data_IF_164808703337
#
_entry.id   IF_164808703337
#
_cell.length_a   1.000
_cell.length_b   1.000
_cell.length_c   1.000
_cell.angle_alpha   90.00
_cell.angle_beta   90.00
_cell.angle_gamma   90.00
#
_symmetry.space_group_name_H-M   'P 1'
#
loop_
_entity.id
_entity.type
_entity.pdbx_description
1 polymer ?
#
# COMPACT_ATOMS: atom_id res chain seq x y z
N UNK A 1 1.43 24.05 -12.66
CA UNK A 1 2.48 22.67 -12.67
C UNK A 1 3.49 22.25 -11.46
N UNK A 2 3.45 21.72 -10.89
CA UNK A 2 4.39 21.98 -9.52
C UNK A 2 6.10 21.66 -10.22
N UNK A 3 6.70 22.39 -9.54
CA UNK A 3 8.26 22.85 -9.93
C UNK A 3 9.09 20.95 -9.29
N UNK A 4 7.92 20.46 -8.82
CA UNK A 4 9.11 19.18 -8.07
C UNK A 4 9.72 17.88 -8.83
N UNK A 5 10.95 18.00 -8.75
CA UNK A 5 11.73 17.29 -9.67
C UNK A 5 11.88 16.01 -9.45
N UNK A 6 11.77 15.91 -7.87
CA UNK A 6 12.03 14.44 -7.07
C UNK A 6 10.71 14.07 -5.82
N UNK A 7 10.63 12.92 -5.88
CA UNK A 7 9.73 12.35 -4.80
C UNK A 7 10.36 10.99 -4.21
N UNK A 8 10.74 11.12 -3.49
CA UNK A 8 12.05 9.75 -2.28
C UNK A 8 10.98 9.35 -1.15
N UNK A 9 11.19 8.29 -0.60
CA UNK A 9 9.91 7.54 0.57
C UNK A 9 11.06 7.62 1.18
N UNK A 10 11.39 7.93 2.01
CA UNK A 10 11.90 8.12 3.38
C UNK A 10 11.72 7.36 4.18
N UNK A 11 12.46 6.32 5.39
CA UNK A 11 12.65 5.29 6.33
C UNK A 11 12.37 4.08 5.24
N UNK A 12 12.70 4.18 4.16
CA UNK A 12 12.38 2.50 3.53
C UNK A 12 14.27 2.06 3.92
N UNK A 13 13.91 0.76 4.71
CA UNK A 13 15.04 -0.16 4.80
C UNK A 13 15.85 0.08 3.73
N UNK A 14 16.87 -0.34 3.22
CA UNK A 14 18.13 -0.69 1.94
C UNK A 14 17.81 -2.15 1.56
N UNK A 15 17.55 -2.54 0.36
CA UNK A 15 16.84 -3.86 0.24
C UNK A 15 15.43 -4.34 0.33
N UNK A 16 14.78 -3.53 0.36
CA UNK A 16 13.01 -3.67 0.86
C UNK A 16 13.10 -3.95 -1.00
N UNK A 17 11.70 -5.23 -1.01
CA UNK A 17 11.26 -5.12 -2.06
C UNK A 17 10.02 -5.60 -1.76
N UNK A 18 9.01 -4.83 -2.31
CA UNK A 18 7.09 -4.65 -1.91
C UNK A 18 6.88 -5.55 -3.12
N UNK A 19 5.70 -6.45 -2.75
CA UNK A 19 4.68 -6.98 -3.78
C UNK A 19 3.46 -6.74 -2.88
N UNK A 20 3.11 -5.98 -3.65
CA UNK A 20 1.38 -6.02 -3.80
C UNK A 20 0.43 -7.39 -4.66
N UNK A 21 0.40 -8.26 -3.41
CA UNK A 21 -0.22 -9.03 -4.11
C UNK A 21 -1.71 -9.28 -3.99
N UNK A 22 -2.91 -9.50 -5.56
CA UNK A 22 -4.13 -9.95 -5.22
C UNK A 22 -4.48 -11.27 -5.06
N UNK A 23 -4.82 -10.88 -3.64
CA UNK A 23 -5.53 -12.21 -3.26
C UNK A 23 -6.95 -13.26 -4.09
N UNK A 24 -7.70 -11.95 -4.30
CA UNK A 24 -9.10 -11.94 -4.58
C UNK A 24 -9.66 -10.78 -4.98
N UNK A 25 -10.13 -10.58 -6.17
CA UNK A 25 -11.10 -9.35 -6.63
C UNK A 25 -12.44 -9.01 -5.99
N UNK A 26 -13.21 -10.29 -5.38
CA UNK A 26 -14.30 -10.53 -4.58
C UNK A 26 -14.20 -9.45 -3.48
N UNK A 27 -15.16 -8.71 -3.29
CA UNK A 27 -15.69 -8.27 -1.83
C UNK A 27 -17.19 -7.96 -1.04
N UNK A 28 -17.08 -8.10 -0.29
CA UNK A 28 -18.64 -8.12 0.45
C UNK A 28 -19.49 -6.80 0.53
N UNK A 29 -18.11 -5.62 0.67
CA UNK A 29 -18.63 -4.51 0.44
C UNK A 29 -18.58 -3.85 -1.24
N UNK A 30 -19.83 -3.15 -1.34
CA UNK A 30 -19.64 -2.30 -2.64
C UNK A 30 -19.41 -0.69 -2.09
N UNK A 31 -18.00 -0.68 -1.94
CA UNK A 31 -17.80 1.01 -1.96
C UNK A 31 -17.96 1.63 -3.12
N UNK A 32 -19.08 2.57 -3.11
CA UNK A 32 -18.79 3.61 -4.24
C UNK A 32 -17.21 4.26 -4.96
N UNK A 33 -16.37 4.29 -3.80
CA UNK A 33 -15.09 4.85 -3.96
C UNK A 33 -14.29 4.14 -4.58
N UNK A 34 -14.25 2.80 -4.57
CA UNK A 34 -13.86 1.35 -4.45
C UNK A 34 -13.08 1.27 -5.80
N UNK A 35 -11.64 1.34 -6.12
CA UNK A 35 -11.34 0.79 -7.49
C UNK A 35 -10.40 -0.33 -7.61
N UNK A 36 -10.43 -1.36 -7.06
CA UNK A 36 -10.04 -2.51 -6.59
C UNK A 36 -10.91 -3.59 -6.75
N UNK A 37 -12.07 -3.38 -6.43
CA UNK A 37 -12.55 -4.48 -7.00
C UNK A 37 -13.90 -4.49 -8.16
N UNK A 38 -14.10 -5.83 -9.16
CA UNK A 38 -15.10 -6.38 -9.63
C UNK A 38 -15.80 -7.08 -8.93
N UNK A 39 -17.18 -7.00 -9.65
CA UNK A 39 -18.00 -8.12 -8.59
C UNK A 39 -18.02 -9.61 -9.66
N UNK A 40 -16.70 -9.85 -10.35
CA UNK A 40 -15.93 -11.19 -10.92
C UNK A 40 -16.14 -11.88 -10.06
N UNK A 41 -16.85 -13.00 -10.29
CA UNK A 41 -16.38 -14.33 -9.36
C UNK A 41 -14.80 -14.55 -9.55
N UNK A 42 -13.97 -14.80 -8.56
CA UNK A 42 -12.73 -15.19 -9.02
C UNK A 42 -12.69 -16.60 -8.63
N UNK A 43 -12.95 -17.79 -9.47
CA UNK A 43 -12.65 -18.75 -9.54
C UNK A 43 -11.12 -19.20 -9.25
N UNK A 44 -10.10 -18.81 -8.93
CA UNK A 44 -9.09 -19.23 -8.39
C UNK A 44 -8.97 -20.72 -7.88
N UNK A 45 -8.24 -21.56 -9.04
CA UNK A 45 -7.79 -22.69 -7.09
C UNK A 45 -6.87 -22.49 -6.46
N UNK A 46 -6.47 -23.47 -6.07
CA UNK A 46 -5.61 -23.34 -4.77
C UNK A 46 -4.41 -23.81 -5.55
N UNK A 47 -4.57 -24.51 -6.76
CA UNK A 47 -3.06 -24.98 -7.85
C UNK A 47 -2.67 -23.10 -8.46
N UNK A 48 -3.66 -22.51 -8.63
CA UNK A 48 -3.23 -21.37 -9.51
C UNK A 48 -2.50 -20.44 -7.92
N UNK A 49 -3.13 -20.24 -6.81
CA UNK A 49 -1.85 -19.85 -5.89
C UNK A 49 -0.47 -20.27 -5.58
N UNK A 50 -0.27 -21.94 -5.46
CA UNK A 50 0.34 -22.83 -5.48
C UNK A 50 1.61 -22.12 -6.63
N UNK A 51 1.70 -21.68 -7.55
CA UNK A 51 2.18 -21.10 -8.67
C UNK A 51 2.36 -19.66 -8.52
N UNK A 52 1.57 -18.33 -7.66
CA UNK A 52 2.04 -17.14 -7.19
C UNK A 52 3.25 -17.41 -6.17
N UNK A 53 2.70 -18.31 -5.29
CA UNK A 53 3.17 -18.61 -4.09
C UNK A 53 5.36 -19.16 -4.59
N UNK A 54 4.97 -20.24 -5.56
CA UNK A 54 6.51 -20.79 -5.86
C UNK A 54 6.92 -19.72 -6.84
N UNK A 55 6.16 -18.90 -7.45
CA UNK A 55 6.97 -17.49 -7.80
C UNK A 55 7.39 -17.04 -7.20
N UNK A 56 7.00 -16.88 -5.99
CA UNK A 56 7.71 -15.45 -4.53
C UNK A 56 9.09 -16.25 -4.27
N UNK A 57 8.45 -17.53 -4.05
CA UNK A 57 9.64 -18.21 -3.04
C UNK A 57 11.03 -18.48 -4.23
N UNK A 58 10.90 -18.25 -5.42
CA UNK A 58 12.00 -17.97 -6.14
C UNK A 58 12.53 -17.08 -6.54
N UNK A 59 11.89 -16.08 -6.50
CA UNK A 59 12.51 -14.39 -6.97
C UNK A 59 13.11 -14.62 -5.42
N UNK A 60 12.62 -14.82 -4.17
CA UNK A 60 13.10 -14.97 -2.91
C UNK A 60 14.36 -15.50 -2.99
N UNK A 61 14.70 -16.56 -3.89
CA UNK A 61 16.17 -17.16 -3.11
C UNK A 61 16.97 -16.13 -4.30
N UNK A 62 16.29 -15.73 -5.69
CA UNK A 62 17.10 -15.61 -6.84
C UNK A 62 17.65 -13.88 -5.75
N UNK A 63 16.61 -13.17 -5.06
CA UNK A 63 16.82 -11.92 -4.42
C UNK A 63 17.22 -12.08 -2.93
N UNK A 64 18.10 -12.93 -2.50
CA UNK A 64 18.51 -13.73 -1.06
C UNK A 64 18.98 -12.50 -0.37
N UNK A 65 19.47 -11.34 -0.57
CA UNK A 65 19.73 -10.15 0.53
C UNK A 65 18.77 -9.57 0.18
N UNK A 66 17.59 -9.13 -0.67
CA UNK A 66 16.86 -8.48 -0.30
C UNK A 66 15.47 -8.82 0.79
N UNK A 67 15.55 -7.97 1.77
CA UNK A 67 13.85 -8.21 2.54
C UNK A 67 12.56 -8.26 1.35
N UNK A 68 11.64 -9.30 1.57
CA UNK A 68 10.65 -9.16 1.06
C UNK A 68 9.31 -8.43 2.12
N UNK A 69 8.58 -7.56 1.44
CA UNK A 69 7.14 -6.99 2.19
C UNK A 69 6.08 -7.43 1.41
N UNK A 70 4.77 -8.35 1.72
CA UNK A 70 4.27 -9.03 0.88
C UNK A 70 2.88 -8.44 1.26
N UNK A 71 2.06 -7.45 0.34
CA UNK A 71 0.63 -6.60 0.56
C UNK A 71 -0.18 -7.39 0.45
N UNK A 72 -0.97 -8.51 1.11
CA UNK A 72 -2.45 -9.41 0.49
C UNK A 72 -3.39 -8.18 0.43
N UNK A 73 -3.78 -8.04 -0.63
CA UNK A 73 -4.50 -7.25 -1.12
C UNK A 73 -5.76 -7.75 -2.24
N UNK A 74 -6.31 -6.37 -2.34
CA UNK A 74 -7.97 -6.95 -3.66
C UNK A 74 -8.84 -6.29 -2.90
N UNK A 75 -10.46 -7.21 -3.35
CA UNK A 75 -11.44 -6.67 -2.82
C UNK A 75 -11.55 -6.68 -1.26
N UNK A 76 -12.01 -8.41 -0.52
CA UNK A 76 -11.68 -8.16 0.61
C UNK A 76 -10.80 -9.57 0.68
N UNK A 77 -9.12 -9.35 1.00
CA UNK A 77 -8.45 -10.96 0.83
C UNK A 77 -9.08 -11.85 1.84
N UNK A 78 -9.91 -11.51 3.08
CA UNK A 78 -10.36 -12.64 4.01
C UNK A 78 -11.77 -13.35 3.45
N UNK A 79 -12.12 -13.25 2.23
CA UNK A 79 -13.05 -13.88 1.73
C UNK A 79 -12.30 -14.64 0.89
N UNK A 80 -11.33 -14.73 0.65
CA UNK A 80 -10.05 -15.55 -0.63
C UNK A 80 -9.89 -17.40 1.27
N UNK A 81 -10.88 -18.47 0.63
CA UNK A 81 -10.90 -19.60 1.62
C UNK A 81 -9.43 -19.82 1.88
N UNK A 82 -8.26 -19.67 0.76
CA UNK A 82 -6.98 -20.06 0.81
C UNK A 82 -6.02 -19.19 1.63
N UNK A 83 -6.52 -17.85 2.41
CA UNK A 83 -5.64 -16.73 2.88
C UNK A 83 -5.09 -17.09 3.78
N UNK A 84 -5.27 -18.13 4.76
CA UNK A 84 -4.34 -18.88 6.10
C UNK A 84 -3.53 -19.70 5.13
N UNK A 85 -3.16 -20.42 4.31
CA UNK A 85 -2.63 -21.44 3.54
C UNK A 85 -1.13 -20.27 2.47
N UNK A 86 -1.83 -19.36 1.95
CA UNK A 86 -1.44 -18.22 1.69
C UNK A 86 -0.34 -17.79 2.97
N UNK A 87 -0.98 -17.19 4.01
CA UNK A 87 -0.18 -16.70 4.75
C UNK A 87 0.71 -17.47 5.90
N UNK A 88 0.95 -18.63 5.86
CA UNK A 88 1.76 -19.91 6.11
C UNK A 88 2.57 -20.22 5.35
N UNK A 89 2.47 -20.63 4.07
CA UNK A 89 3.74 -20.28 3.09
C UNK A 89 4.28 -19.48 3.06
N UNK A 90 4.31 -17.99 3.00
CA UNK A 90 4.98 -16.57 2.81
C UNK A 90 5.94 -16.95 4.45
N UNK A 91 4.81 -17.06 5.76
CA UNK A 91 6.07 -17.36 6.50
C UNK A 91 7.20 -18.47 6.62
N UNK A 92 7.37 -19.55 6.20
CA UNK A 92 8.34 -20.22 5.86
C UNK A 92 9.11 -19.82 4.64
N UNK A 93 9.01 -18.58 3.71
CA UNK A 93 10.09 -18.05 3.30
C UNK A 93 10.77 -16.95 4.31
N UNK A 94 11.84 -17.42 3.82
CA UNK A 94 13.24 -17.17 5.16
C UNK A 94 13.26 -15.08 4.99
N UNK A 95 12.97 -14.74 4.01
CA UNK A 95 13.84 -13.34 4.04
C UNK A 95 12.09 -12.74 3.46
N UNK A 96 10.54 -13.13 3.55
CA UNK A 96 9.73 -12.61 3.83
C UNK A 96 9.65 -12.06 5.26
N UNK A 97 9.72 -10.85 5.51
CA UNK A 97 9.77 -9.81 6.61
C UNK A 97 8.37 -9.47 7.31
N UNK A 98 7.59 -9.10 6.40
CA UNK A 98 6.41 -8.76 6.87
C UNK A 98 5.34 -9.02 5.63
N UNK A 99 4.40 -9.56 5.97
CA UNK A 99 2.83 -10.18 5.64
C UNK A 99 1.86 -9.11 5.70
N UNK A 100 1.55 -8.22 5.15
CA UNK A 100 0.62 -6.83 5.31
C UNK A 100 -0.57 -7.39 4.93
N UNK A 101 -1.77 -7.31 6.02
CA UNK A 101 -2.99 -8.37 5.11
C UNK A 101 -3.80 -6.81 5.36
N UNK A 102 -4.41 -6.15 4.26
CA UNK A 102 -5.57 -5.33 4.10
C UNK A 102 -6.78 -5.59 4.46
N UNK A 103 -7.91 -5.48 5.35
CA UNK A 103 -8.98 -5.81 5.04
C UNK A 103 -9.76 -4.79 5.38
N UNK A 104 -11.57 -4.88 5.50
CA UNK A 104 -12.65 -3.74 5.91
C UNK A 104 -12.94 -5.04 7.36
N UNK A 105 -12.11 -5.52 7.77
CA UNK A 105 -12.48 -5.96 9.37
C UNK A 105 -13.84 -6.94 9.54
N UNK A 106 -14.64 -7.32 8.32
CA UNK A 106 -15.86 -8.11 8.32
C UNK A 106 -15.77 -9.09 8.76
N UNK A 107 -14.81 -10.43 9.14
CA UNK A 107 -15.20 -11.39 10.09
C UNK A 107 -15.12 -11.31 11.30
N UNK A 108 -15.40 -12.21 11.88
CA UNK A 108 -15.66 -12.39 13.40
C UNK A 108 -13.91 -12.09 13.95
N UNK A 109 -13.53 -11.75 15.08
CA UNK A 109 -12.45 -11.27 15.41
C UNK A 109 -11.72 -13.21 15.93
N UNK A 110 -12.28 -14.08 16.41
CA UNK A 110 -11.80 -15.55 15.95
C UNK A 110 -10.54 -15.64 15.26
N UNK A 111 -11.43 -15.15 13.76
CA UNK A 111 -10.60 -15.64 12.53
C UNK A 111 -9.66 -14.85 12.00
N UNK A 112 -9.48 -13.84 12.86
CA UNK A 112 -8.18 -12.19 12.91
C UNK A 112 -7.48 -13.19 13.74
N UNK A 113 -7.51 -13.58 14.95
CA UNK A 113 -7.01 -14.34 16.22
C UNK A 113 -6.15 -15.58 15.54
N UNK A 114 -6.77 -16.78 15.00
CA UNK A 114 -6.72 -17.83 14.36
C UNK A 114 -5.53 -17.34 13.13
N UNK A 115 -5.37 -16.80 12.54
CA UNK A 115 -4.45 -16.06 11.24
C UNK A 115 -3.66 -15.74 11.82
N UNK A 116 -3.94 -14.42 13.14
CA UNK A 116 -2.47 -14.07 13.79
C UNK A 116 -0.95 -15.00 14.29
N UNK A 117 -1.84 -16.40 14.70
CA UNK A 117 -1.45 -17.64 15.17
C UNK A 117 -1.00 -17.91 14.29
N UNK A 118 -0.74 -18.11 12.80
CA UNK A 118 0.10 -18.80 11.72
C UNK A 118 1.36 -17.97 11.90
N UNK A 119 1.55 -16.15 11.82
CA UNK A 119 2.64 -15.84 11.24
C UNK A 119 2.78 -14.74 12.84
N UNK A 120 4.06 -14.65 13.32
CA UNK A 120 4.46 -13.20 13.82
C UNK A 120 5.17 -12.15 12.90
N UNK A 121 4.65 -12.93 11.50
CA UNK A 121 5.06 -11.54 10.90
C UNK A 121 4.01 -10.85 9.88
N UNK A 122 2.65 -10.95 10.49
CA UNK A 122 1.49 -10.92 10.29
C UNK A 122 1.30 -9.51 10.85
N UNK A 123 1.04 -8.41 9.43
CA UNK A 123 0.57 -6.93 10.11
C UNK A 123 -0.71 -6.60 9.49
N UNK A 124 -1.69 -5.82 10.21
CA UNK A 124 -3.16 -5.71 10.23
C UNK A 124 -2.84 -4.09 9.55
N UNK A 125 -3.68 -3.96 8.55
CA UNK A 125 -4.27 -2.88 8.02
C UNK A 125 -5.79 -2.88 7.61
N UNK A 126 -6.36 -2.54 8.95
CA UNK A 126 -7.87 -2.23 8.97
C UNK A 126 -8.44 -1.17 8.53
N UNK A 127 -9.52 -1.26 7.40
CA UNK A 127 -10.13 -0.32 6.91
C UNK A 127 -11.77 0.06 7.54
N UNK A 128 -12.58 1.30 8.10
CA UNK A 128 -13.06 1.61 8.55
C UNK A 128 -14.25 2.16 7.61
N UNK A 129 -15.32 2.01 6.95
CA UNK A 129 -15.82 2.07 5.96
C UNK A 129 -17.33 2.17 6.39
N UNK A 130 -17.57 3.82 6.78
CA UNK A 130 -18.52 4.06 7.72
C UNK A 130 -20.15 3.50 7.09
N UNK A 131 -20.16 3.05 6.23
CA UNK A 131 -21.14 2.65 5.30
C UNK A 131 -21.57 1.02 5.91
N UNK A 132 -20.59 0.53 6.35
CA UNK A 132 -20.98 -0.74 6.64
C UNK A 132 -21.25 -0.88 7.97
N UNK A 133 -20.30 -0.39 8.89
CA UNK A 133 -19.69 -0.81 10.42
C UNK A 133 -20.01 0.30 10.76
N UNK A 134 -20.65 0.52 12.31
CA UNK A 134 -20.74 1.92 12.98
C UNK A 134 -19.33 1.86 13.38
N UNK A 135 -18.78 3.27 14.13
CA UNK A 135 -17.45 3.51 14.47
C UNK A 135 -17.09 2.58 16.09
N UNK A 136 -18.19 2.55 16.79
CA UNK A 136 -18.29 1.83 18.02
C UNK A 136 -17.90 0.38 18.20
N UNK A 137 -18.39 0.13 16.88
CA UNK A 137 -18.54 -1.79 16.64
C UNK A 137 -17.01 -1.62 15.98
N UNK A 138 -16.68 -1.26 14.96
CA UNK A 138 -15.05 -1.58 14.21
C UNK A 138 -14.14 -1.21 15.62
N UNK A 139 -14.48 -0.31 16.37
CA UNK A 139 -13.06 -0.16 17.02
C UNK A 139 -12.85 -0.94 18.43
N UNK A 140 -14.33 -1.61 18.64
CA UNK A 140 -14.47 -3.51 19.46
C UNK A 140 -13.64 -3.90 19.03
N UNK A 141 -14.22 -3.88 18.03
CA UNK A 141 -13.19 -5.26 16.98
C UNK A 141 -11.62 -5.05 17.18
N UNK A 142 -11.23 -3.77 16.47
CA UNK A 142 -9.81 -3.81 17.06
C UNK A 142 -9.30 -3.69 18.03
N UNK A 143 -10.11 -3.43 19.21
CA UNK A 143 -9.31 -3.45 20.48
C UNK A 143 -9.58 -4.85 21.06
N UNK A 144 -9.97 -6.05 20.38
CA UNK A 144 -10.46 -7.54 21.07
C UNK A 144 -9.12 -8.09 20.33
N UNK A 145 -8.55 -7.50 19.04
CA UNK A 145 -7.93 -7.77 18.34
C UNK A 145 -6.28 -7.89 18.56
N UNK A 146 -6.51 -6.11 18.63
CA UNK A 146 -5.11 -5.97 18.59
C UNK A 146 -4.06 -6.37 19.66
N UNK A 147 -3.98 -6.71 20.19
CA UNK A 147 -3.14 -7.93 21.55
C UNK A 147 -2.79 -8.68 20.84
N UNK A 148 -3.12 -9.37 19.48
CA UNK A 148 -2.24 -10.86 18.90
C UNK A 148 -1.67 -10.24 17.43
N UNK A 149 -1.36 -9.03 17.48
CA UNK A 149 -0.65 -8.82 16.07
C UNK A 149 0.12 -7.31 16.87
N UNK A 150 1.59 -7.42 16.32
CA UNK A 150 2.62 -6.57 16.43
C UNK A 150 2.59 -4.80 15.75
N UNK A 151 1.59 -5.06 14.64
CA UNK A 151 1.48 -3.74 14.20
C UNK A 151 0.29 -3.96 13.54
N UNK A 152 -0.79 -3.02 13.98
CA UNK A 152 -2.14 -2.67 13.41
C UNK A 152 -2.23 -0.93 13.12
N UNK A 153 -3.05 -1.08 11.65
CA UNK A 153 -3.11 0.02 10.83
C UNK A 153 -4.65 0.11 10.69
N UNK A 154 -5.00 1.55 11.16
CA UNK A 154 -6.47 1.74 10.88
C UNK A 154 -6.69 2.87 9.73
N UNK A 155 -7.15 2.86 8.27
CA UNK A 155 -7.06 3.58 7.90
C UNK A 155 -8.91 3.82 8.02
N UNK A 156 -8.96 5.25 8.48
CA UNK A 156 -10.54 5.71 8.24
C UNK A 156 -11.27 6.55 6.66
N UNK A 157 -11.84 5.93 6.11
CA UNK A 157 -12.44 6.17 5.09
C UNK A 157 -13.61 7.52 5.26
N UNK A 158 -13.35 8.79 5.50
CA UNK A 158 -13.98 9.86 5.59
C UNK A 158 -14.80 10.09 4.05
N UNK A 159 -16.10 9.60 4.71
CA UNK A 159 -17.21 9.47 3.72
C UNK A 159 -18.24 11.00 3.79
N UNK A 160 -17.99 11.99 3.29
CA UNK A 160 -18.70 13.13 4.29
C UNK A 160 -20.04 12.81 3.91
N UNK A 161 -20.86 11.63 3.27
CA UNK A 161 -22.01 11.39 3.16
C UNK A 161 -22.98 10.98 4.01
N UNK A 162 -21.65 10.27 5.13
CA UNK A 162 -22.28 9.62 6.14
C UNK A 162 -21.64 9.89 7.21
N UNK A 163 -20.54 10.82 7.08
CA UNK A 163 -19.66 10.94 8.97
C UNK A 163 -19.49 12.81 8.46
N UNK A 164 -20.39 13.76 9.20
CA UNK A 164 -20.15 15.38 8.91
C UNK A 164 -18.86 15.18 9.58
N UNK A 165 -18.30 16.68 9.65
CA UNK A 165 -17.42 17.54 10.04
C UNK A 165 -16.95 16.98 12.26
N UNK A 166 -18.38 16.99 12.91
CA UNK A 166 -18.17 16.60 14.22
C UNK A 166 -17.74 15.16 14.79
N UNK A 167 -18.64 14.38 13.76
CA UNK A 167 -17.98 12.87 13.75
C UNK A 167 -16.64 12.65 13.62
N UNK A 168 -15.96 13.00 12.46
CA UNK A 168 -14.30 12.82 11.71
C UNK A 168 -13.31 13.32 13.27
N UNK A 169 -13.79 14.55 13.42
CA UNK A 169 -13.55 14.71 14.11
C UNK A 169 -13.17 14.05 16.05
N UNK A 170 -14.17 13.62 16.37
CA UNK A 170 -14.70 12.91 17.17
C UNK A 170 -13.56 11.38 17.02
N UNK A 171 -13.61 11.06 16.03
CA UNK A 171 -12.99 9.94 15.51
C UNK A 171 -11.56 9.88 15.26
N UNK A 172 -10.88 10.81 14.97
CA UNK A 172 -9.37 11.44 14.92
C UNK A 172 -9.66 11.90 17.04
N UNK A 173 -10.02 11.73 17.29
CA UNK A 173 -9.74 12.39 19.10
C UNK A 173 -9.40 10.91 19.08
N UNK A 174 -10.47 10.19 19.30
CA UNK A 174 -10.44 8.97 19.69
C UNK A 174 -9.27 8.27 19.34
N UNK A 175 -9.07 7.89 18.35
CA UNK A 175 -7.80 7.41 17.45
C UNK A 175 -6.58 8.19 18.19
N UNK A 176 -6.50 9.53 18.49
CA UNK A 176 -4.94 9.73 18.71
C UNK A 176 -4.95 9.16 20.41
N UNK A 177 -6.01 9.32 21.35
CA UNK A 177 -5.90 8.99 22.56
C UNK A 177 -5.94 7.10 22.11
N UNK A 178 -5.82 6.83 21.27
CA UNK A 178 -5.68 5.33 21.57
C UNK A 178 -4.20 4.63 21.37
N UNK A 179 -3.89 5.47 19.89
CA UNK A 179 -2.32 5.58 19.56
C UNK A 179 -1.22 5.70 20.69
N UNK A 180 -1.72 6.74 21.94
CA UNK A 180 -1.11 7.33 22.67
C UNK A 180 -1.46 6.21 24.08
N UNK A 181 -1.99 5.40 24.00
CA UNK A 181 -2.45 3.90 25.29
C UNK A 181 -1.50 2.39 24.37
N UNK A 182 -1.40 2.73 22.90
CA UNK A 182 -0.91 1.67 22.58
C UNK A 182 0.27 1.81 21.65
N UNK A 183 1.43 1.16 21.56
CA UNK A 183 2.36 1.32 20.91
C UNK A 183 2.64 0.51 19.52
N UNK A 184 1.62 -0.42 19.29
CA UNK A 184 1.63 -1.05 18.06
C UNK A 184 0.40 -0.91 17.05
N UNK A 185 -0.41 0.87 17.36
CA UNK A 185 -1.09 1.33 16.71
C UNK A 185 -0.71 2.32 16.11
N UNK A 186 -1.39 2.63 14.90
CA UNK A 186 -1.22 4.01 13.74
C UNK A 186 -2.67 4.17 13.08
N UNK A 187 -2.98 5.25 12.91
CA UNK A 187 -4.19 5.42 11.75
C UNK A 187 -4.13 6.89 11.00
N UNK A 188 -4.44 6.42 9.96
CA UNK A 188 -4.98 7.29 8.82
C UNK A 188 -6.09 7.80 8.68
N UNK A 189 -6.30 9.19 8.36
CA UNK A 189 -7.74 9.95 7.76
C UNK A 189 -7.67 10.09 6.70
N UNK A 190 -8.45 9.06 5.64
CA UNK A 190 -8.45 8.99 4.69
C UNK A 190 -9.71 9.99 3.65
N UNK A 191 -9.15 10.84 2.95
CA UNK A 191 -10.70 11.67 2.37
C UNK A 191 -10.85 10.76 1.07
N UNK A 192 -12.08 10.31 1.14
CA UNK A 192 -12.75 9.81 0.15
C UNK A 192 -13.02 10.51 -1.77
N UNK A 193 -12.04 10.10 -2.81
CA UNK A 193 -12.15 10.84 -4.05
C UNK A 193 -13.19 10.34 -4.67
N UNK A 194 -14.28 10.26 -4.90
CA UNK A 194 -15.19 9.70 -6.22
C UNK A 194 -14.49 9.67 -7.15
N UNK A 195 -14.86 8.20 -7.77
CA UNK A 195 -14.74 8.17 -9.41
C UNK A 195 -15.67 8.99 -9.66
N UNK A 196 -15.26 9.71 -11.23
CA UNK A 196 -15.80 10.92 -11.94
C UNK A 196 -17.48 10.56 -12.52
N UNK A 197 -17.93 9.38 -11.87
CA UNK A 197 -19.18 8.72 -12.30
C UNK A 197 -20.07 8.60 -11.43
N UNK A 198 -19.51 8.58 -10.10
CA UNK A 198 -20.53 8.40 -8.94
C UNK A 198 -20.66 9.45 -7.83
N UNK A 199 -21.55 10.14 -7.84
CA UNK A 199 -21.10 11.43 -6.63
C UNK A 199 -21.42 10.98 -5.42
N UNK A 200 -20.45 10.74 -5.05
CA UNK A 200 -20.03 11.05 -3.41
C UNK A 200 -20.06 13.22 -2.90
N UNK A 201 -21.26 12.88 -1.65
CA UNK A 201 -21.38 14.77 -1.43
C UNK A 201 -19.73 15.20 -1.25
N UNK A 202 -19.82 16.22 -2.08
CA UNK A 202 -18.50 16.77 -2.22
C UNK A 202 -17.83 17.30 -0.43
N UNK A 203 -16.93 17.72 -0.44
CA UNK A 203 -16.16 18.03 1.18
C UNK A 203 -17.10 19.50 0.75
N UNK A 204 -17.46 20.40 2.18
CA UNK A 204 -17.66 21.65 2.09
C UNK A 204 -16.34 22.46 2.46
N UNK A 205 -16.41 23.57 2.31
CA UNK A 205 -15.26 24.59 3.06
C UNK A 205 -14.52 24.27 4.00
N UNK A 206 -15.47 24.11 5.00
CA UNK A 206 -15.03 24.17 6.70
C UNK A 206 -14.15 22.58 6.54
N UNK A 207 -14.62 21.56 5.97
CA UNK A 207 -14.28 20.20 5.85
C UNK A 207 -13.00 20.04 5.27
N UNK A 208 -13.03 20.89 4.32
CA UNK A 208 -11.75 20.87 3.50
C UNK A 208 -10.72 21.62 4.40
N UNK A 209 -10.57 22.78 4.67
CA UNK A 209 -9.83 23.44 5.21
C UNK A 209 -9.39 22.63 6.96
N UNK A 210 -10.36 21.83 7.59
CA UNK A 210 -10.27 21.56 8.66
C UNK A 210 -9.28 20.14 8.68
N UNK A 211 -9.65 19.54 7.29
CA UNK A 211 -8.98 18.18 7.01
C UNK A 211 -7.14 18.98 6.75
N UNK A 212 -7.40 19.97 5.56
CA UNK A 212 -5.90 20.48 5.17
C UNK A 212 -4.80 21.07 6.49
N UNK A 213 -5.06 21.89 7.16
CA UNK A 213 -5.10 21.70 8.40
C UNK A 213 -4.49 20.67 9.14
N UNK A 214 -4.91 19.86 9.49
CA UNK A 214 -4.95 18.38 10.67
C UNK A 214 -3.80 17.82 9.78
N UNK A 215 -3.67 17.60 8.17
CA UNK A 215 -2.75 16.87 7.66
C UNK A 215 -1.51 18.02 7.60
N UNK A 216 -1.53 19.33 7.74
CA UNK A 216 0.03 20.15 7.86
C UNK A 216 0.44 20.61 9.08
N UNK A 217 -0.62 20.04 10.22
CA UNK A 217 -0.22 20.57 11.72
C UNK A 217 0.32 19.53 12.17
N UNK A 218 -0.11 17.94 11.82
CA UNK A 218 -0.23 16.72 12.62
C UNK A 218 0.29 15.99 11.77
N UNK A 219 1.19 15.92 11.00
CA UNK A 219 1.93 14.96 9.98
C UNK A 219 2.94 13.81 11.44
N UNK A 220 2.13 12.91 11.98
CA UNK A 220 2.80 12.04 12.29
C UNK A 220 3.72 11.24 12.09
N UNK A 221 4.27 11.26 10.51
CA UNK A 221 4.94 10.69 10.14
C UNK A 221 5.30 11.26 9.22
N UNK A 222 6.65 11.81 8.21
CA UNK A 222 7.26 12.65 7.37
C UNK A 222 7.24 11.84 6.43
N UNK A 223 6.91 10.89 5.66
CA UNK A 223 7.14 9.80 5.23
C UNK A 223 8.34 9.58 3.60
N UNK A 224 7.98 10.99 3.24
CA UNK A 224 8.39 11.50 2.29
C UNK A 224 9.36 13.10 1.88
N UNK A 225 10.57 13.06 0.95
CA UNK A 225 10.80 14.21 0.41
C UNK A 225 10.42 14.53 -0.49
N UNK A 226 9.88 15.94 -0.84
CA UNK A 226 9.94 16.41 -2.32
C UNK A 226 10.82 17.29 -2.25
N UNK A 227 11.70 17.30 -3.48
CA UNK A 227 12.77 18.32 -3.68
C UNK A 227 11.98 18.90 -5.52
N UNK A 228 12.36 20.40 -5.09
CA UNK A 228 11.43 21.32 -6.05
C UNK A 228 12.98 21.64 -7.18
N UNK A 229 12.56 22.72 -8.05
CA UNK A 229 13.29 22.79 -9.28
C UNK A 229 14.55 24.32 -8.45
N UNK A 230 13.65 25.17 -7.58
CA UNK A 230 14.32 25.78 -6.62
C UNK A 230 15.21 25.41 -5.90
N UNK A 231 15.72 24.08 -5.38
CA UNK A 231 16.18 23.14 -4.58
C UNK A 231 16.06 23.08 -3.02
N UNK A 232 14.48 23.86 -2.86
CA UNK A 232 13.91 23.45 -1.50
C UNK A 232 13.30 22.40 -1.38
N UNK A 233 13.44 21.47 -0.37
CA UNK A 233 13.27 20.30 0.11
C UNK A 233 11.49 20.53 1.15
N UNK A 234 10.66 19.83 1.06
CA UNK A 234 9.83 19.32 1.73
C UNK A 234 9.32 18.01 2.22
N UNK A 235 9.50 17.89 3.80
CA UNK A 235 9.14 16.52 3.88
C UNK A 235 7.62 16.58 4.40
N UNK A 236 6.48 15.53 3.33
CA UNK A 236 5.32 15.58 3.71
C UNK A 236 5.23 13.99 3.63
N UNK A 237 3.57 13.80 3.88
CA UNK A 237 3.10 12.25 4.44
C UNK A 237 2.19 12.16 2.91
N UNK A 238 1.71 10.86 2.56
CA UNK A 238 0.95 10.92 1.18
C UNK A 238 -0.58 11.87 1.45
N UNK A 239 -1.01 11.72 2.55
CA UNK A 239 -2.13 13.00 2.55
C UNK A 239 -1.62 14.30 2.22
N UNK A 240 -0.62 14.64 2.59
CA UNK A 240 -0.11 16.15 2.02
C UNK A 240 -0.50 15.94 0.58
N UNK A 241 0.13 15.14 0.04
CA UNK A 241 0.48 15.07 -1.49
C UNK A 241 -1.11 15.00 -2.08
N UNK A 242 -2.27 14.21 -1.43
CA UNK A 242 -3.35 13.53 -2.15
C UNK A 242 -4.41 15.09 -2.01
N UNK A 243 -3.93 15.83 -0.72
CA UNK A 243 -4.55 17.37 -0.66
C UNK A 243 -4.17 18.39 -1.86
N UNK A 244 -2.89 18.47 -2.21
CA UNK A 244 -2.30 19.16 -3.14
C UNK A 244 -2.45 18.64 -4.76
N UNK A 245 -3.20 17.83 -4.27
CA UNK A 245 -3.64 17.16 -5.96
C UNK A 245 -2.07 16.54 -6.51
N UNK A 246 -1.20 16.40 -5.72
CA UNK A 246 0.38 16.23 -6.10
C UNK A 246 0.34 14.53 -7.18
N UNK A 247 -0.08 14.55 -8.14
CA UNK A 247 -0.25 12.94 -8.89
C UNK A 247 0.16 12.68 -10.38
N UNK A 248 0.67 14.01 -10.86
CA UNK A 248 0.74 13.92 -12.33
C UNK A 248 2.44 13.64 -12.64
N UNK A 249 2.65 12.77 -12.70
CA UNK A 249 4.31 11.67 -12.92
C UNK A 249 4.18 11.47 -14.40
N UNK A 250 3.62 11.64 -15.26
CA UNK A 250 3.80 10.99 -16.89
C UNK A 250 5.22 11.47 -17.20
N UNK A 251 6.01 10.60 -17.36
CA UNK A 251 6.78 11.05 -18.10
C UNK A 251 8.54 10.72 -16.74
N UNK A 252 8.02 10.65 -15.92
CA UNK A 252 9.27 10.78 -14.61
C UNK A 252 9.77 9.30 -14.76
N UNK A 253 11.01 9.14 -14.17
CA UNK A 253 11.60 8.04 -14.09
C UNK A 253 11.05 7.28 -12.65
N UNK A 254 10.91 6.39 -12.86
CA UNK A 254 10.37 5.23 -11.47
C UNK A 254 10.36 4.36 -11.12
N UNK A 255 10.99 4.61 -9.86
CA UNK A 255 11.52 3.07 -9.08
C UNK A 255 10.67 1.83 -9.32
N UNK A 256 9.11 1.80 -9.53
CA UNK A 256 8.08 0.94 -9.72
C UNK A 256 9.67 -0.25 -10.73
N UNK A 257 9.10 -1.51 -10.75
CA UNK A 257 10.29 -2.93 -10.99
C UNK A 257 11.74 -3.00 -10.77
N UNK A 258 11.90 -1.76 -9.53
CA UNK A 258 13.49 -2.01 -8.95
C UNK A 258 13.14 -2.47 -7.77
N UNK A 259 12.13 -1.78 -6.91
CA UNK A 259 11.76 -1.87 -5.63
C UNK A 259 10.56 -2.79 -5.32
N UNK A 260 9.47 -2.48 -5.99
CA UNK A 260 8.30 -2.59 -6.26
C UNK A 260 7.31 -3.52 -7.26
N UNK A 261 6.58 -4.39 -7.09
CA UNK A 261 5.94 -4.74 -8.27
C UNK A 261 4.19 -5.07 -8.37
N UNK A 262 3.15 -5.22 -8.85
CA UNK A 262 2.02 -5.41 -8.32
C UNK A 262 1.59 -6.64 -9.39
N UNK A 263 1.18 -7.82 -8.09
CA UNK A 263 1.06 -9.34 -8.84
C UNK A 263 -0.10 -9.54 -8.71
N UNK A 264 -1.27 -9.70 -9.88
CA UNK A 264 -2.36 -10.06 -9.96
C UNK A 264 -2.81 -11.22 -9.72
N UNK A 265 -3.88 -11.68 -9.19
CA UNK A 265 -4.26 -13.38 -8.98
C UNK A 265 -4.63 -14.27 -10.16
N UNK A 266 -4.62 -13.35 -11.73
CA UNK A 266 -4.21 -13.85 -12.55
C UNK A 266 -2.86 -14.34 -13.62
N UNK A 267 -1.86 -14.16 -12.56
CA UNK A 267 -0.50 -14.25 -12.89
C UNK A 267 0.21 -12.91 -13.40
N UNK A 268 -0.35 -12.09 -13.71
CA UNK A 268 0.11 -11.08 -14.69
C UNK A 268 0.45 -9.88 -13.46
N UNK A 269 1.75 -9.49 -14.21
CA UNK A 269 2.52 -8.39 -13.07
C UNK A 269 2.94 -6.83 -13.77
N UNK A 270 2.49 -5.98 -13.08
CA UNK A 270 2.22 -4.64 -13.29
C UNK A 270 3.32 -4.22 -12.53
N UNK A 271 3.71 -3.33 -13.09
CA UNK A 271 4.73 -1.77 -12.46
C UNK A 271 4.65 -1.86 -11.20
N UNK A 272 2.92 -1.09 -11.07
CA UNK A 272 2.34 -0.45 -9.94
C UNK A 272 0.85 -0.51 -10.33
N UNK A 273 0.48 -0.33 -9.28
CA UNK A 273 -1.47 -0.97 -9.21
C UNK A 273 -2.03 0.53 -10.26
N UNK A 274 -1.04 1.67 -10.71
CA UNK A 274 -1.28 2.64 -11.37
C UNK A 274 -1.74 1.90 -13.03
N UNK A 275 -1.00 1.52 -13.12
CA UNK A 275 -0.74 0.03 -14.68
C UNK A 275 -1.96 -0.25 -14.91
N UNK A 276 -2.66 -1.23 -13.50
CA UNK A 276 -3.08 -2.18 -13.76
C UNK A 276 -4.60 -1.60 -14.16
N UNK A 277 -4.71 -0.40 -13.08
CA UNK A 277 -5.71 0.54 -13.07
C UNK A 277 -6.01 1.31 -14.27
N UNK A 278 -4.65 1.76 -15.49
CA UNK A 278 -5.66 2.43 -16.08
C UNK A 278 -4.87 1.49 -17.64
N UNK A 279 -5.06 -0.21 -17.56
CA UNK A 279 -5.43 -1.09 -17.47
C UNK A 279 -4.21 -1.40 -19.50
N UNK A 280 -3.10 -0.83 -19.17
CA UNK A 280 -1.73 -1.08 -19.57
C UNK A 280 -1.49 -2.68 -19.46
N UNK A 281 -1.04 -3.42 -20.39
CA UNK A 281 -0.29 -4.65 -20.87
C UNK A 281 0.43 -5.00 -19.51
N UNK A 282 -0.20 -6.14 -19.00
CA UNK A 282 1.45 -6.62 -17.97
C UNK A 282 2.57 -7.09 -18.83
N UNK A 283 3.83 -6.83 -17.55
CA UNK A 283 4.96 -6.32 -18.28
C UNK A 283 5.58 -8.05 -17.88
N UNK A 284 5.28 -8.84 -17.35
CA UNK A 284 5.42 -10.38 -17.02
C UNK A 284 3.95 -11.05 -16.81
N UNK A 285 4.29 -12.20 -17.17
CA UNK A 285 3.00 -13.62 -16.77
C UNK A 285 3.94 -14.48 -16.45
N UNK A 286 3.39 -15.04 -15.21
CA UNK A 286 4.29 -15.93 -14.47
C UNK A 286 3.53 -17.68 -14.69
N UNK A 287 2.79 -17.41 -15.76
CA UNK A 287 1.63 -19.00 -16.64
C UNK A 287 2.77 -19.03 -17.62
N UNK A 288 3.03 -17.78 -18.23
CA UNK A 288 3.32 -17.89 -19.63
C UNK A 288 5.01 -17.36 -20.45
N UNK A 289 5.42 -16.31 -19.17
CA UNK A 289 6.89 -16.28 -19.14
C UNK A 289 7.69 -17.03 -18.39
N UNK A 290 9.18 -17.04 -19.53
CA UNK A 290 10.34 -17.33 -17.97
C UNK A 290 10.70 -16.66 -17.45
N UNK A 291 11.11 -17.21 -16.38
CA UNK A 291 11.74 -16.25 -15.14
C UNK A 291 13.06 -15.21 -15.21
N UNK A 292 13.82 -16.23 -16.33
CA UNK A 292 14.68 -14.94 -16.86
C UNK A 292 14.18 -13.67 -17.53
N UNK A 293 13.17 -13.62 -18.27
CA UNK A 293 12.59 -12.15 -18.83
C UNK A 293 12.26 -11.60 -17.14
N UNK A 294 11.68 -12.51 -16.02
CA UNK A 294 11.68 -11.55 -15.10
C UNK A 294 12.58 -10.74 -14.26
N UNK A 295 14.08 -11.34 -15.00
CA UNK A 295 15.22 -10.81 -13.93
C UNK A 295 15.70 -9.54 -14.77
N UNK A 296 15.48 -9.74 -16.49
CA UNK A 296 15.96 -8.92 -16.79
C UNK A 296 14.94 -7.43 -16.77
N UNK A 297 13.93 -7.77 -16.11
CA UNK A 297 13.38 -6.11 -16.27
C UNK A 297 12.93 -5.56 -15.02
N UNK A 298 13.08 -6.78 -13.95
CA UNK A 298 12.94 -6.38 -12.61
C UNK A 298 14.61 -5.65 -11.75
N UNK A 299 14.60 -4.69 -11.35
CA UNK A 299 16.10 -4.17 -10.88
C UNK A 299 16.42 -2.61 -11.62
N UNK A 300 15.45 -2.38 -13.10
CA UNK A 300 15.75 -1.31 -13.38
C UNK A 300 14.00 -0.53 -13.34
N UNK A 301 14.72 0.83 -13.01
CA UNK A 301 13.60 1.69 -13.43
C UNK A 301 12.91 2.03 -14.28
N UNK A 302 11.23 2.22 -14.40
CA UNK A 302 10.66 2.43 -15.55
C UNK A 302 10.03 4.19 -15.58
N UNK A 303 10.15 4.64 -16.89
CA UNK A 303 9.78 5.69 -17.55
C UNK A 303 7.99 5.41 -17.15
N UNK A 304 7.51 6.50 -16.31
CA UNK A 304 6.26 6.40 -16.38
C UNK A 304 5.34 6.86 -17.15
N UNK A 305 4.48 5.69 -17.59
CA UNK A 305 3.07 6.45 -18.31
C UNK A 305 1.65 6.95 -18.06
N UNK A 306 1.76 6.75 -16.58
CA UNK A 306 0.29 7.11 -15.89
C UNK A 306 0.14 8.42 -15.93
N UNK A 307 -1.08 9.27 -16.47
CA UNK A 307 -0.81 10.33 -16.68
C UNK A 307 -1.59 11.11 -15.31
N UNK A 308 -1.73 9.86 -13.89
CA UNK A 308 -2.15 10.58 -12.86
C UNK A 308 -1.74 8.63 -11.83
N UNK A 309 -1.03 9.29 -10.76
CA UNK A 309 -0.54 7.94 -9.64
C UNK A 309 -1.21 7.92 -9.01
N UNK A 310 -2.15 6.63 -8.76
CA UNK A 310 -3.38 6.42 -8.11
C UNK A 310 -2.88 5.20 -6.95
N UNK A 311 -2.66 6.10 -5.59
CA UNK A 311 -2.02 5.74 -4.49
C UNK A 311 -0.82 4.17 -4.56
N UNK A 312 0.27 4.98 -5.29
CA UNK A 312 1.05 4.52 -5.33
C UNK A 312 2.29 5.71 -5.18
N UNK A 313 2.10 6.65 -3.93
CA UNK A 313 3.19 7.65 -3.34
C UNK A 313 4.19 7.09 -3.23
N UNK A 314 4.53 5.71 -2.59
CA UNK A 314 5.75 5.22 -1.81
C UNK A 314 6.79 4.46 -2.93
N UNK A 315 6.78 4.98 -3.97
CA UNK A 315 7.69 4.64 -4.83
C UNK A 315 7.92 5.91 -5.80
N UNK A 316 9.80 5.57 -5.34
CA UNK A 316 10.86 7.15 -5.86
C UNK A 316 10.58 7.66 -6.91
N UNK A 317 10.58 8.99 -7.17
CA UNK A 317 10.26 9.51 -8.80
C UNK A 317 11.03 10.38 -9.18
N UNK A 318 11.86 10.62 -10.06
CA UNK A 318 12.55 11.53 -10.66
C UNK A 318 11.97 12.07 -12.08
N UNK A 319 11.95 13.75 -11.94
CA UNK A 319 12.40 14.33 -13.46
C UNK A 319 13.08 13.92 -14.49
N UNK A 320 13.15 13.36 -15.86
CA UNK A 320 14.02 12.58 -16.55
C UNK A 320 15.55 13.73 -16.55
N UNK A 321 15.04 15.18 -16.91
CA UNK A 321 16.16 16.22 -16.75
C UNK A 321 17.03 16.12 -15.25
N UNK A 322 16.29 15.59 -14.28
CA UNK A 322 17.67 15.37 -13.11
C UNK A 322 17.84 14.05 -12.81
N UNK A 323 17.77 12.92 -13.79
CA UNK A 323 18.01 11.72 -13.49
C UNK A 323 19.34 11.73 -14.54
N UNK A 324 20.61 10.85 -13.92
CA UNK A 324 21.68 10.96 -14.62
C UNK A 324 21.75 9.33 -13.90
N UNK A 325 23.08 8.49 -14.61
CA UNK A 325 22.97 7.25 -13.89
C UNK A 325 23.99 7.42 -12.89
N UNK A 326 24.87 8.54 -13.04
CA UNK A 326 25.68 8.25 -11.73
C UNK A 326 25.52 9.28 -10.93
N UNK A 327 24.06 9.94 -11.08
CA UNK A 327 23.30 10.32 -9.75
C UNK A 327 21.70 9.78 -9.90
N UNK A 328 21.96 8.23 -9.53
CA UNK A 328 20.89 7.54 -9.08
C UNK A 328 20.47 7.67 -7.75
N UNK A 329 19.58 8.48 -7.79
CA UNK A 329 18.36 9.43 -6.41
C UNK A 329 18.12 7.94 -5.89
N UNK A 330 18.00 6.26 -6.55
CA UNK A 330 17.77 5.59 -5.60
C UNK A 330 18.85 4.72 -5.29
N UNK A 331 20.21 5.68 -6.12
CA UNK A 331 21.71 4.75 -5.28
C UNK A 331 21.75 5.22 -3.86
N UNK A 332 21.53 6.49 -3.64
CA UNK A 332 21.91 7.22 -2.35
C UNK A 332 20.16 7.00 -1.21
N UNK A 333 19.34 6.27 -1.75
CA UNK A 333 18.61 5.46 -0.92
C UNK A 333 19.21 4.24 -0.66
N UNK A 334 20.31 3.37 -1.25
CA UNK A 334 21.10 2.48 -0.78
C UNK A 334 21.83 3.33 -0.08
N UNK A 335 22.31 3.66 1.20
CA UNK A 335 23.52 3.94 1.70
C UNK A 335 23.76 3.25 1.74
N UNK A 336 25.75 2.87 1.20
CA UNK A 336 26.70 2.39 1.15
C UNK A 336 26.99 2.28 2.96
N UNK A 337 26.09 0.99 3.74
CA UNK A 337 26.86 0.89 4.77
C UNK A 337 27.62 -0.02 4.68
N UNK A 338 28.54 0.38 5.05
CA UNK A 338 29.75 -0.43 5.10
C UNK A 338 29.51 -1.56 6.07
N UNK A 339 28.39 -2.90 6.17
CA UNK A 339 28.43 -3.65 7.01
C UNK A 339 29.77 -4.13 7.11
N UNK A 340 30.89 -3.81 7.85
CA UNK A 340 31.47 -4.64 8.39
C UNK A 340 31.14 -6.00 9.49
N UNK A 341 30.92 -7.10 8.85
CA UNK A 341 31.11 -8.36 9.93
C UNK A 341 31.40 -8.49 10.48
N UNK A 342 31.17 -8.28 12.02
CA UNK A 342 32.12 -8.90 13.24
C UNK A 342 31.80 -10.34 13.05
N UNK A 343 32.61 -11.38 12.60
CA UNK A 343 32.94 -13.09 12.96
C UNK A 343 32.12 -13.09 14.23
#
# INVERSE_FOLDING_TARGET
MLDIISIRKLHTLPNEIYIKLIVTNSCNYNCKYCRSHSNEDDSITFDDYRYILDFINNISKIYKYNNFKIQLFGGEPTLCSYLSDITRYLDNIENVKDIILYTNLSKDNNYYIDLSDISDKLTLYASFHPRYIQFKDFIKNIQDILPFFNRTMIFVMWDPSVLDLIQIKFIDKYLTALKSKYNNIAYELSKIVGNDQQMIRRYNDKEEEWFKNKVNTNMSSKDYELTYKDNNILHVNSEFMRCNNIKGFEGYICNAMKTHFYLNNDGNIYPCKSYHYYRFEPVFNIYTDDISKFQDIFGTPIKCSCKKCVGMYNIDKVHPSYYNDEYNIFNNTIGEVDYEWEE
#
